data_IF_437742129879
#
_entry.id   IF_437742129879
#
_cell.length_a   1.000
_cell.length_b   1.000
_cell.length_c   1.000
_cell.angle_alpha   90.00
_cell.angle_beta   90.00
_cell.angle_gamma   90.00
#
_symmetry.space_group_name_H-M   'P 1'
#
loop_
_entity.id
_entity.type
_entity.pdbx_description
1 polymer ?
#
# COMPACT_ATOMS: atom_id res chain seq x y z
N UNK A 1 -12.59 12.16 5.38
CA UNK A 1 -11.59 13.06 4.88
C UNK A 1 -10.85 13.21 5.77
N UNK A 2 -9.71 12.53 4.76
CA UNK A 2 -8.31 13.17 5.61
C UNK A 2 -7.54 13.78 5.90
N UNK A 3 -7.49 14.25 6.72
CA UNK A 3 -5.81 15.79 6.78
C UNK A 3 -5.06 15.07 6.93
N UNK A 4 -3.80 15.79 6.15
CA UNK A 4 -2.61 15.20 6.08
C UNK A 4 -1.30 16.33 6.48
N UNK A 5 -0.64 16.03 7.76
CA UNK A 5 0.09 17.01 8.48
C UNK A 5 1.45 17.01 8.26
N UNK A 6 1.65 16.66 7.20
CA UNK A 6 2.82 15.77 6.71
C UNK A 6 3.92 17.25 6.39
N UNK A 7 5.01 17.60 7.17
CA UNK A 7 6.12 18.01 6.91
C UNK A 7 7.45 17.50 5.54
N UNK A 8 7.94 18.41 5.01
CA UNK A 8 8.85 18.32 3.84
C UNK A 8 9.88 16.77 4.76
N UNK A 9 10.04 15.70 4.06
CA UNK A 9 10.03 15.60 2.55
C UNK A 9 8.62 15.13 1.80
N UNK A 10 8.29 14.38 3.13
CA UNK A 10 6.69 13.75 2.51
C UNK A 10 6.01 14.44 1.95
N UNK A 11 5.09 15.65 2.14
CA UNK A 11 4.46 16.84 1.77
C UNK A 11 4.77 16.46 -0.15
N UNK A 12 5.85 16.75 -0.27
CA UNK A 12 5.72 16.75 -1.92
C UNK A 12 5.44 15.50 -2.27
N UNK A 13 5.82 14.44 -2.28
CA UNK A 13 5.08 13.38 -2.38
C UNK A 13 3.86 13.22 -2.53
N UNK A 14 3.17 13.75 -1.51
CA UNK A 14 1.63 13.85 -1.70
C UNK A 14 1.03 14.62 -2.90
N UNK A 15 1.95 15.91 -3.15
CA UNK A 15 1.37 16.41 -3.96
C UNK A 15 1.35 15.88 -5.54
N UNK A 16 2.69 15.30 -5.41
CA UNK A 16 2.98 14.21 -6.94
C UNK A 16 1.74 12.87 -7.14
N UNK A 17 1.52 12.40 -5.78
CA UNK A 17 0.19 11.25 -5.51
C UNK A 17 -0.83 12.29 -5.97
N UNK A 18 -1.43 13.59 -5.56
CA UNK A 18 -2.89 13.85 -6.34
C UNK A 18 -2.35 14.22 -7.34
N UNK A 19 -1.66 14.81 -8.00
CA UNK A 19 -1.33 15.38 -9.47
C UNK A 19 -1.31 13.86 -10.16
N UNK A 20 -0.90 12.88 -9.68
CA UNK A 20 -0.50 11.39 -10.66
C UNK A 20 -2.83 11.05 -10.29
N UNK A 21 -3.32 11.39 -9.72
CA UNK A 21 -4.28 11.04 -9.41
C UNK A 21 -5.67 11.52 -10.24
N UNK A 22 -4.90 12.82 -10.31
CA UNK A 22 -5.93 14.02 -10.83
C UNK A 22 -5.49 13.32 -12.74
N UNK A 23 -5.00 12.99 -13.17
CA UNK A 23 -4.13 12.09 -14.20
C UNK A 23 -4.29 11.30 -15.37
N UNK A 24 -4.25 10.26 -13.93
CA UNK A 24 -4.18 8.66 -14.33
C UNK A 24 -5.68 7.83 -14.30
N UNK A 25 -6.13 8.24 -15.66
CA UNK A 25 -7.97 7.22 -15.47
C UNK A 25 -7.63 5.90 -15.36
N UNK A 26 -6.95 5.32 -16.05
CA UNK A 26 -6.91 3.84 -15.89
C UNK A 26 -7.26 3.39 -14.54
N UNK A 27 -7.31 2.30 -13.59
CA UNK A 27 -7.90 1.79 -12.50
C UNK A 27 -6.29 1.65 -11.36
N UNK A 28 -5.56 2.36 -10.75
CA UNK A 28 -4.96 2.07 -9.87
C UNK A 28 -5.47 1.85 -8.09
N UNK A 29 -4.27 1.41 -7.31
CA UNK A 29 -4.65 2.19 -5.84
C UNK A 29 -2.93 1.74 -5.57
N UNK A 30 -3.02 3.20 -4.24
CA UNK A 30 -1.89 3.47 -3.45
C UNK A 30 -2.07 2.15 -2.68
N UNK A 31 -0.21 1.37 -2.25
CA UNK A 31 -0.05 0.24 -1.12
C UNK A 31 1.04 0.64 -0.34
N UNK A 32 1.30 -0.17 0.55
CA UNK A 32 2.80 0.04 1.42
C UNK A 32 2.89 1.10 2.36
N UNK A 33 3.23 1.61 2.23
CA UNK A 33 3.39 2.72 3.24
C UNK A 33 2.55 3.74 3.51
N UNK A 34 2.44 4.35 2.14
CA UNK A 34 1.69 5.60 2.37
C UNK A 34 0.11 4.90 2.50
N UNK A 35 0.07 4.26 1.96
CA UNK A 35 -1.44 3.43 2.51
C UNK A 35 -1.77 3.10 3.99
N UNK A 36 -1.06 2.68 4.37
CA UNK A 36 -1.27 2.65 6.17
C UNK A 36 -1.18 4.05 6.78
N UNK A 37 0.06 4.94 5.98
CA UNK A 37 -0.37 6.45 6.76
C UNK A 37 -2.22 6.99 7.07
N UNK A 38 -2.48 6.43 5.29
CA UNK A 38 -3.74 7.26 5.31
C UNK A 38 -5.02 6.52 5.93
N UNK A 39 -4.82 5.09 6.14
CA UNK A 39 -5.42 4.10 7.10
C UNK A 39 -5.74 4.71 8.58
N UNK A 40 -4.17 5.28 9.00
CA UNK A 40 -3.88 5.41 10.29
C UNK A 40 -4.35 6.47 10.24
N UNK A 41 -4.29 8.12 9.76
CA UNK A 41 -4.97 9.28 9.76
C UNK A 41 -6.45 9.24 10.15
N UNK A 42 -6.74 8.37 8.93
CA UNK A 42 -8.19 8.07 9.64
C UNK A 42 -9.09 8.00 10.40
N UNK A 43 -8.53 7.16 11.39
CA UNK A 43 -8.16 6.70 12.55
C UNK A 43 -7.88 7.41 13.43
N UNK A 44 -7.44 8.57 13.38
CA UNK A 44 -7.13 9.38 14.45
C UNK A 44 -5.72 9.19 14.92
N UNK A 45 -5.16 8.04 14.38
CA UNK A 45 -4.21 7.47 14.85
C UNK A 45 -2.95 8.26 13.80
N UNK A 46 -1.59 8.24 14.17
CA UNK A 46 -0.17 8.64 13.40
C UNK A 46 0.37 7.18 13.11
N UNK A 47 1.30 7.22 12.22
CA UNK A 47 2.28 5.98 12.33
C UNK A 47 3.49 6.31 12.71
N UNK A 48 4.04 5.87 13.34
CA UNK A 48 5.10 6.35 14.21
C UNK A 48 6.78 6.97 13.55
N UNK A 49 6.74 6.14 11.73
CA UNK A 49 7.29 6.94 10.63
C UNK A 49 6.99 6.52 9.76
N UNK A 50 6.21 8.10 9.02
CA UNK A 50 5.62 7.21 7.75
C UNK A 50 6.93 6.74 6.43
N UNK A 51 6.75 6.46 5.42
CA UNK A 51 7.41 6.07 4.62
C UNK A 51 7.70 7.44 3.57
N UNK A 52 8.59 7.23 3.24
CA UNK A 52 8.90 8.60 2.19
C UNK A 52 8.92 8.50 0.79
N UNK A 53 8.48 7.30 0.43
CA UNK A 53 8.26 6.47 -1.24
C UNK A 53 6.82 6.41 -1.41
N UNK A 54 6.42 6.68 -2.45
CA UNK A 54 4.90 6.19 -2.89
C UNK A 54 4.90 4.71 -3.60
N UNK A 55 3.84 4.07 -3.72
CA UNK A 55 3.90 2.81 -4.49
C UNK A 55 2.34 2.44 -4.58
N UNK A 56 2.43 2.38 -5.68
CA UNK A 56 1.11 2.34 -6.44
C UNK A 56 1.14 1.12 -7.26
N UNK A 57 -0.27 0.22 -7.55
CA UNK A 57 -0.51 -0.65 -7.99
C UNK A 57 -1.46 -0.24 -9.30
N UNK A 58 -0.77 -0.84 -10.77
CA UNK A 58 -1.82 -0.26 -11.71
C UNK A 58 -2.45 -1.79 -12.39
N UNK A 59 -3.81 -1.37 -12.45
CA UNK A 59 -4.84 -2.86 -13.02
C UNK A 59 -4.76 -3.24 -14.19
N UNK A 60 -3.57 -4.19 -14.53
CA UNK A 60 -3.31 -4.71 -16.16
C UNK A 60 -4.47 -5.64 -16.70
N UNK A 61 -5.35 -6.35 -15.73
CA UNK A 61 -6.81 -6.81 -16.15
C UNK A 61 -7.67 -6.08 -16.63
N UNK A 62 -7.88 -5.22 -16.06
CA UNK A 62 -9.21 -4.16 -16.74
C UNK A 62 -8.46 -3.16 -17.79
N UNK A 63 -6.87 -2.92 -18.06
CA UNK A 63 -6.30 -2.13 -19.13
C UNK A 63 -5.11 -2.86 -19.12
N UNK A 64 -4.95 -3.41 -20.44
CA UNK A 64 -3.27 -3.91 -20.53
C UNK A 64 -2.38 -3.36 -20.90
N UNK A 65 -2.87 -1.75 -21.12
CA UNK A 65 -1.82 -0.46 -21.38
C UNK A 65 -1.79 0.48 -19.96
N UNK A 66 -2.45 -0.04 -19.11
CA UNK A 66 -2.59 0.58 -17.49
C UNK A 66 -1.20 1.18 -17.21
N UNK A 67 -0.07 0.15 -17.52
CA UNK A 67 1.67 0.38 -16.63
C UNK A 67 2.43 1.23 -17.86
N UNK A 68 1.71 1.51 -19.05
CA UNK A 68 2.19 2.28 -20.18
C UNK A 68 1.70 3.17 -19.67
N UNK A 69 0.76 4.27 -19.15
CA UNK A 69 -0.10 4.76 -19.35
C UNK A 69 0.23 5.79 -17.93
N UNK A 70 0.51 5.09 -16.99
CA UNK A 70 1.15 5.22 -15.47
C UNK A 70 2.20 5.80 -15.35
N UNK A 71 3.36 5.40 -16.19
CA UNK A 71 4.81 5.31 -17.36
C UNK A 71 4.72 7.02 -17.48
N UNK A 72 3.77 6.75 -18.95
CA UNK A 72 3.76 8.29 -19.25
C UNK A 72 2.80 9.19 -18.58
N UNK A 73 2.57 9.05 -17.55
CA UNK A 73 2.01 10.59 -16.52
C UNK A 73 2.77 10.15 -15.53
N UNK A 74 3.67 9.90 -15.21
CA UNK A 74 4.68 10.43 -14.45
C UNK A 74 5.73 10.60 -14.98
N UNK A 75 5.95 10.21 -16.19
CA UNK A 75 7.02 11.63 -17.40
C UNK A 75 6.53 12.64 -17.59
N UNK A 76 4.95 12.72 -17.49
CA UNK A 76 4.48 14.07 -17.43
C UNK A 76 4.83 15.11 -16.40
N UNK A 77 4.81 14.68 -15.30
CA UNK A 77 5.01 14.89 -13.70
C UNK A 77 6.67 15.43 -13.47
N UNK A 78 7.36 15.26 -14.49
CA UNK A 78 8.34 15.49 -14.20
C UNK A 78 9.16 14.11 -13.65
N UNK A 79 8.74 12.88 -13.70
CA UNK A 79 9.51 12.24 -13.17
C UNK A 79 10.54 11.42 -14.31
N UNK A 80 11.59 10.04 -13.77
CA UNK A 80 12.33 9.92 -14.45
C UNK A 80 12.53 8.66 -14.39
N UNK A 81 12.71 7.29 -15.08
CA UNK A 81 13.41 6.28 -14.05
C UNK A 81 14.75 6.39 -13.37
N UNK A 82 14.44 5.64 -12.59
CA UNK A 82 15.63 6.53 -11.34
C UNK A 82 17.09 5.24 -11.83
N UNK A 83 16.93 3.92 -11.87
CA UNK A 83 17.40 2.93 -12.13
C UNK A 83 16.89 1.40 -12.87
N UNK A 84 17.73 0.84 -13.96
CA UNK A 84 17.32 -0.74 -13.96
C UNK A 84 17.99 -1.70 -12.88
N UNK A 85 17.35 -2.57 -12.60
CA UNK A 85 18.61 -3.74 -11.82
C UNK A 85 18.76 -4.48 -12.48
N UNK A 86 20.18 -4.86 -11.75
CA UNK A 86 20.79 -6.33 -12.58
C UNK A 86 19.69 -7.72 -13.05
N UNK A 87 18.62 -7.42 -12.40
CA UNK A 87 17.73 -8.29 -12.70
C UNK A 87 16.51 -7.73 -13.55
N UNK A 88 16.63 -6.67 -14.56
CA UNK A 88 15.68 -6.08 -15.39
C UNK A 88 14.69 -4.83 -14.99
N UNK A 89 14.72 -4.93 -13.36
CA UNK A 89 13.55 -4.44 -12.68
C UNK A 89 13.73 -2.78 -12.71
N UNK A 90 12.10 -2.09 -13.68
CA UNK A 90 12.49 -1.11 -13.69
C UNK A 90 11.05 -0.11 -12.85
N UNK A 91 11.22 -0.38 -11.99
CA UNK A 91 10.23 -0.34 -11.38
C UNK A 91 10.00 1.26 -10.76
N UNK A 92 10.68 2.04 -9.97
CA UNK A 92 11.36 3.18 -9.62
C UNK A 92 11.40 4.11 -10.41
N UNK A 93 10.35 5.65 -10.11
CA UNK A 93 10.67 6.57 -10.68
C UNK A 93 10.85 7.45 -9.86
N UNK A 94 11.79 8.18 -10.16
CA UNK A 94 12.01 9.70 -9.24
C UNK A 94 11.85 10.97 -10.12
N UNK A 95 11.74 11.91 -9.18
CA UNK A 95 11.97 13.22 -9.48
C UNK A 95 12.54 14.16 -8.40
N UNK A 96 13.42 14.98 -9.12
CA UNK A 96 14.54 15.62 -8.55
C UNK A 96 13.55 16.68 -7.81
N UNK A 97 14.02 16.80 -6.04
CA UNK A 97 13.44 17.51 -4.93
C UNK A 97 14.35 17.57 -3.99
N UNK A 98 14.47 18.69 -3.24
CA UNK A 98 15.03 18.96 -2.14
C UNK A 98 14.37 18.69 -0.89
N UNK A 99 14.88 18.28 0.77
CA UNK A 99 16.12 17.81 0.67
C UNK A 99 16.67 16.13 0.14
N UNK A 100 15.36 15.37 -0.79
CA UNK A 100 15.90 14.25 -1.27
C UNK A 100 14.78 14.21 -2.44
N UNK A 101 15.31 13.25 -3.54
CA UNK A 101 14.44 13.08 -4.72
C UNK A 101 12.99 12.56 -4.12
N UNK A 102 11.54 12.84 -4.68
CA UNK A 102 10.17 11.87 -4.77
C UNK A 102 10.73 10.62 -5.33
N UNK A 103 9.75 9.67 -4.53
CA UNK A 103 9.81 8.55 -5.23
C UNK A 103 8.62 7.53 -5.46
N UNK A 104 8.31 7.17 -6.58
CA UNK A 104 7.20 6.38 -6.68
C UNK A 104 7.48 5.31 -7.71
N UNK A 105 7.40 3.86 -6.75
CA UNK A 105 6.87 2.77 -7.69
C UNK A 105 6.24 1.82 -7.93
N UNK A 106 6.03 2.22 -9.40
CA UNK A 106 4.95 1.57 -10.22
C UNK A 106 4.82 -0.17 -10.39
N UNK A 107 3.74 -0.90 -9.71
CA UNK A 107 4.34 -2.37 -9.59
C UNK A 107 2.67 -2.88 -9.74
N UNK A 108 2.75 -4.05 -10.48
CA UNK A 108 1.98 -5.20 -11.07
C UNK A 108 1.01 -5.66 -10.03
N UNK A 109 0.06 -6.15 -9.94
CA UNK A 109 -0.25 -7.21 -9.22
C UNK A 109 -0.30 -8.22 -9.84
N UNK A 110 -0.22 -9.54 -8.58
CA UNK A 110 0.13 -11.01 -8.49
C UNK A 110 -0.76 -12.14 -9.64
N UNK A 111 -0.33 -12.87 -10.01
CA UNK A 111 -1.33 -14.08 -10.97
C UNK A 111 -1.93 -13.15 -11.74
N UNK A 112 -0.98 -12.20 -12.60
CA UNK A 112 -1.62 -11.81 -13.86
C UNK A 112 -1.19 -13.17 -15.36
N UNK A 113 -0.48 -14.09 -14.58
CA UNK A 113 -0.01 -15.24 -15.79
C UNK A 113 1.57 -14.87 -16.78
N UNK A 114 2.13 -15.79 -17.42
CA UNK A 114 2.93 -15.81 -18.41
C UNK A 114 2.91 -14.49 -19.21
N UNK A 115 1.64 -14.35 -19.95
CA UNK A 115 1.58 -13.44 -21.15
C UNK A 115 1.76 -11.79 -20.65
N UNK A 116 1.25 -11.90 -19.95
CA UNK A 116 1.24 -10.43 -19.07
C UNK A 116 2.39 -9.55 -19.48
N UNK A 117 2.24 -8.65 -19.87
CA UNK A 117 3.20 -7.68 -20.35
C UNK A 117 3.58 -6.53 -18.79
N UNK A 118 4.75 -6.89 -18.74
CA UNK A 118 4.98 -6.11 -17.31
C UNK A 118 6.46 -4.97 -17.76
N UNK A 119 6.02 -4.77 -18.99
CA UNK A 119 7.48 -3.37 -19.12
C UNK A 119 6.43 -2.30 -18.78
N UNK A 120 7.52 -1.70 -18.78
CA UNK A 120 7.25 -0.16 -18.12
C UNK A 120 8.26 0.59 -18.66
N UNK A 121 9.50 0.36 -18.82
CA UNK A 121 11.12 1.03 -19.68
C UNK A 121 11.39 0.03 -20.63
N UNK A 122 11.44 0.10 -21.72
CA UNK A 122 12.48 -0.76 -22.29
C UNK A 122 13.77 -0.54 -22.28
N UNK A 123 14.54 -2.12 -21.66
CA UNK A 123 14.00 -3.25 -21.87
C UNK A 123 13.53 -3.58 -20.04
N UNK A 124 13.19 -3.34 -19.53
CA UNK A 124 13.00 -3.47 -18.27
C UNK A 124 11.75 -3.14 -17.72
N UNK A 125 11.59 -4.12 -16.19
CA UNK A 125 10.09 -4.58 -16.28
C UNK A 125 9.80 -4.24 -14.81
N UNK A 126 8.65 -3.92 -13.95
CA UNK A 126 8.19 -3.92 -13.08
C UNK A 126 8.12 -5.60 -12.46
N UNK A 127 7.86 -5.70 -11.09
CA UNK A 127 7.54 -6.17 -9.92
C UNK A 127 5.78 -6.78 -9.87
N UNK A 128 5.59 -7.97 -9.73
CA UNK A 128 4.46 -7.97 -9.04
C UNK A 128 4.47 -8.15 -7.69
N UNK A 129 3.29 -7.49 -7.04
CA UNK A 129 3.43 -7.97 -5.35
C UNK A 129 2.24 -8.74 -4.97
N UNK A 130 3.02 -9.23 -3.89
CA UNK A 130 1.91 -10.68 -2.96
C UNK A 130 1.10 -10.03 -2.66
N UNK A 131 -0.43 -9.85 -3.40
CA UNK A 131 -1.38 -9.33 -2.33
C UNK A 131 -2.06 -8.78 -3.36
N UNK A 132 -1.59 -7.59 -4.31
CA UNK A 132 -1.81 -6.68 -5.00
C UNK A 132 -3.39 -6.78 -6.22
N UNK A 133 -3.81 -8.40 -6.57
CA UNK A 133 -5.24 -8.06 -6.68
C UNK A 133 -5.83 -8.16 -6.30
N UNK A 134 -5.92 -8.35 -4.72
CA UNK A 134 -6.92 -7.96 -4.06
C UNK A 134 -6.82 -6.40 -3.27
N UNK A 135 -5.69 -5.83 -3.31
CA UNK A 135 -6.34 -4.75 -3.10
C UNK A 135 -6.52 -3.78 -4.33
N UNK A 136 -6.58 -3.86 -5.11
CA UNK A 136 -7.18 -3.24 -6.55
C UNK A 136 -8.79 -3.89 -6.28
N UNK A 137 -8.90 -5.01 -6.34
CA UNK A 137 -10.61 -5.20 -5.82
C UNK A 137 -11.10 -4.80 -5.00
N UNK A 138 -10.23 -4.18 -3.63
CA UNK A 138 -11.05 -3.54 -2.79
C UNK A 138 -10.48 -2.10 -2.14
N UNK A 139 -10.29 -1.99 -4.07
CA UNK A 139 -9.90 -0.07 -3.78
C UNK A 139 -10.81 0.94 -3.41
N UNK A 140 -10.95 1.87 -2.91
CA UNK A 140 -12.49 2.83 -2.38
C UNK A 140 -11.12 4.60 -3.17
N UNK A 141 -12.05 5.10 -3.37
CA UNK A 141 -11.97 6.90 -3.36
C UNK A 141 -11.55 7.29 -1.66
N UNK A 142 -10.64 7.80 -1.41
CA UNK A 142 -10.34 8.35 -0.05
C UNK A 142 -10.12 9.93 -0.62
N UNK A 143 -11.07 11.23 0.35
CA UNK A 143 -10.50 12.22 -0.08
C UNK A 143 -10.01 12.99 0.78
N UNK A 144 -8.59 13.40 0.54
CA UNK A 144 -7.37 13.73 1.37
C UNK A 144 -7.59 15.36 1.06
N UNK A 145 -6.62 15.74 2.13
CA UNK A 145 -6.75 16.94 2.61
C UNK A 145 -5.36 17.61 2.94
N UNK A 146 -4.69 18.33 1.82
CA UNK A 146 -3.03 18.63 1.75
C UNK A 146 -3.26 19.96 1.70
N UNK A 147 -2.08 21.03 2.60
CA UNK A 147 -1.94 22.11 2.59
C UNK A 147 -3.35 23.30 1.97
N UNK A 148 -4.30 22.56 2.16
CA UNK A 148 -5.49 23.65 1.74
C UNK A 148 -5.66 22.68 0.02
N UNK A 149 -5.27 21.92 -0.21
CA UNK A 149 -5.79 21.24 -1.70
C UNK A 149 -6.38 19.56 -1.13
N UNK A 150 -7.19 19.70 -2.05
CA UNK A 150 -8.49 18.98 -1.60
C UNK A 150 -8.54 17.61 -2.83
N UNK A 151 -8.30 16.32 -2.73
CA UNK A 151 -8.04 15.31 -4.34
C UNK A 151 -8.57 14.11 -3.76
N UNK A 152 -8.97 13.45 -4.62
CA UNK A 152 -9.28 11.90 -3.97
C UNK A 152 -7.86 11.29 -4.31
N UNK A 153 -8.11 10.26 -3.75
CA UNK A 153 -6.68 9.10 -4.10
C UNK A 153 -7.52 7.58 -3.51
N UNK A 154 -7.21 6.53 -4.97
CA UNK A 154 -7.56 4.90 -4.81
C UNK A 154 -6.97 4.47 -3.92
N UNK A 155 -7.22 4.10 -2.72
CA UNK A 155 -6.37 2.95 -1.58
C UNK A 155 -7.03 1.97 -1.35
N UNK A 156 -6.90 0.87 -1.07
CA UNK A 156 -7.69 -0.29 -0.71
C UNK A 156 -8.49 -0.10 0.57
N UNK A 157 -9.69 -0.39 1.23
CA UNK A 157 -10.24 -0.37 1.94
C UNK A 157 -9.15 -1.01 3.25
N UNK A 158 -9.42 -0.82 4.63
CA UNK A 158 -8.70 -1.24 5.65
C UNK A 158 -8.38 -2.72 5.62
N UNK A 159 -9.65 -3.73 5.19
CA UNK A 159 -9.45 -4.95 5.15
C UNK A 159 -8.59 -5.01 4.10
N UNK A 160 -8.71 -4.24 3.09
CA UNK A 160 -7.67 -4.74 1.76
C UNK A 160 -5.90 -4.48 1.93
N UNK A 161 -5.84 -3.38 2.81
CA UNK A 161 -4.57 -2.78 3.37
C UNK A 161 -4.06 -4.08 4.34
N UNK A 162 -5.18 -4.61 5.48
CA UNK A 162 -4.31 -5.96 6.37
C UNK A 162 -4.29 -6.89 5.56
N UNK A 163 -4.63 -7.78 4.31
CA UNK A 163 -4.61 -8.65 3.86
C UNK A 163 -2.92 -8.30 2.89
N UNK A 164 -3.23 -7.38 2.08
CA UNK A 164 -2.05 -6.99 1.37
C UNK A 164 -0.91 -6.60 2.04
N UNK A 165 -0.62 -6.24 3.66
CA UNK A 165 0.46 -6.69 4.94
C UNK A 165 1.05 -7.72 4.67
N UNK A 166 -0.24 -8.64 5.22
CA UNK A 166 -0.24 -9.76 6.02
C UNK A 166 0.54 -10.72 4.21
N UNK A 167 0.08 -10.44 3.15
CA UNK A 167 0.45 -11.02 1.76
C UNK A 167 1.78 -10.82 1.70
N UNK A 168 2.24 -9.88 2.18
CA UNK A 168 4.07 -9.44 2.53
C UNK A 168 4.89 -9.71 3.78
N UNK A 169 4.39 -10.35 4.65
CA UNK A 169 5.08 -10.76 5.70
C UNK A 169 6.26 -12.13 5.62
N UNK A 170 6.40 -12.83 4.28
CA UNK A 170 7.66 -13.20 3.77
C UNK A 170 8.48 -12.54 2.78
N UNK A 171 8.05 -11.28 2.61
CA UNK A 171 8.99 -10.96 1.92
C UNK A 171 10.48 -10.25 2.76
N UNK A 172 11.35 -9.68 2.22
CA UNK A 172 12.55 -9.35 2.66
C UNK A 172 12.03 -8.14 3.80
N UNK A 173 12.77 -7.52 4.83
CA UNK A 173 12.19 -6.70 5.62
C UNK A 173 10.99 -7.47 6.88
N UNK A 174 10.75 -8.23 7.18
CA UNK A 174 9.37 -9.01 7.34
C UNK A 174 8.66 -7.80 8.35
N UNK A 175 10.26 -6.94 10.07
CA UNK A 175 9.57 -6.71 10.72
C UNK A 175 8.84 -4.82 10.35
N UNK A 176 9.23 -4.60 9.10
CA UNK A 176 8.13 -3.82 8.62
C UNK A 176 6.68 -4.01 8.58
N UNK A 177 6.86 -5.12 7.67
CA UNK A 177 5.09 -5.54 7.48
C UNK A 177 3.98 -6.30 8.48
N UNK A 178 5.18 -6.71 9.38
CA UNK A 178 4.30 -6.82 10.56
C UNK A 178 4.37 -5.72 11.55
N UNK A 179 4.95 -4.50 11.61
CA UNK A 179 4.53 -3.20 12.05
C UNK A 179 3.27 -2.97 11.95
N UNK A 180 3.58 -2.37 10.19
CA UNK A 180 2.43 -2.22 9.70
C UNK A 180 1.09 -2.69 9.67
N UNK A 181 1.14 -4.13 9.56
CA UNK A 181 0.08 -4.52 10.07
C UNK A 181 -0.71 -5.06 11.42
N UNK A 182 0.21 -5.08 12.40
CA UNK A 182 -0.24 -4.60 13.46
C UNK A 182 -0.74 -3.06 14.07
N UNK A 183 -0.20 -2.33 13.90
CA UNK A 183 -1.22 -0.94 13.49
C UNK A 183 -2.37 -1.22 12.76
N UNK A 184 -2.68 -1.41 11.24
CA UNK A 184 -3.73 -1.98 10.82
C UNK A 184 -4.71 -2.77 11.91
N UNK A 185 -4.66 -3.40 12.40
CA UNK A 185 -5.34 -4.83 12.86
C UNK A 185 -5.77 -3.36 13.81
N UNK A 186 -5.19 -2.81 14.48
CA UNK A 186 -5.47 -1.97 15.89
C UNK A 186 -6.61 -0.63 15.28
N UNK A 187 -6.84 -0.45 14.44
CA UNK A 187 -7.78 0.72 13.75
C UNK A 187 -9.24 0.01 13.60
N UNK A 188 -9.22 -1.95 13.56
CA UNK A 188 -10.54 -2.38 12.92
C UNK A 188 -11.58 -1.93 14.69
N UNK A 189 -12.58 -1.33 14.39
CA UNK A 189 -13.41 -1.02 15.75
C UNK A 189 -14.45 -2.51 15.61
N UNK A 190 -14.92 -3.35 15.05
CA UNK A 190 -15.44 -4.63 14.84
C UNK A 190 -14.88 -5.45 13.73
N UNK A 191 -13.70 -6.68 14.77
CA UNK A 191 -13.33 -7.44 13.91
C UNK A 191 -14.24 -8.50 13.77
N UNK A 192 -15.69 -8.51 14.63
CA UNK A 192 -16.36 -10.08 14.17
C UNK A 192 -16.88 -9.53 12.95
N UNK A 193 -17.97 -8.36 12.54
CA UNK A 193 -18.24 -7.75 11.35
C UNK A 193 -17.28 -7.87 9.97
N UNK A 194 -16.00 -7.26 10.83
CA UNK A 194 -14.69 -7.66 9.35
C UNK A 194 -15.00 -8.93 9.24
N UNK A 195 -14.41 -9.75 10.20
CA UNK A 195 -14.39 -11.13 9.70
C UNK A 195 -15.43 -11.87 8.82
N UNK A 196 -16.23 -11.49 8.52
CA UNK A 196 -17.61 -12.11 7.87
C UNK A 196 -17.22 -11.79 6.57
N UNK A 197 -16.22 -10.77 6.15
CA UNK A 197 -15.84 -10.15 4.89
C UNK A 197 -14.30 -10.81 4.27
N UNK A 198 -13.99 -11.84 5.15
CA UNK A 198 -12.72 -12.49 5.09
C UNK A 198 -12.70 -13.50 4.32
N UNK A 199 -12.43 -13.99 3.00
CA UNK A 199 -12.07 -15.04 2.29
C UNK A 199 -11.73 -16.00 2.75
N UNK A 200 -11.42 -17.34 2.28
CA UNK A 200 -10.53 -18.47 2.38
C UNK A 200 -8.84 -18.20 1.96
N UNK A 201 -9.23 -17.25 0.62
CA UNK A 201 -7.90 -16.70 0.55
C UNK A 201 -6.68 -15.63 1.13
N UNK A 202 -7.80 -14.99 1.51
CA UNK A 202 -7.40 -13.60 2.90
C UNK A 202 -7.04 -14.27 3.77
N UNK A 203 -7.58 -15.59 4.61
CA UNK A 203 -6.83 -16.38 5.55
C UNK A 203 -5.04 -17.07 5.40
N UNK A 204 -5.24 -17.65 4.04
CA UNK A 204 -4.01 -18.13 3.66
C UNK A 204 -2.66 -17.01 3.68
N UNK A 205 -2.87 -15.80 2.97
CA UNK A 205 -2.18 -14.72 3.46
C UNK A 205 -1.99 -14.14 4.95
N UNK A 206 -3.31 -14.47 5.74
CA UNK A 206 -2.96 -13.81 6.85
C UNK A 206 -2.11 -14.76 7.74
N UNK A 207 -2.27 -16.19 7.13
CA UNK A 207 -1.45 -16.99 8.21
C UNK A 207 0.34 -16.94 7.56
N UNK A 208 0.90 -15.98 6.75
CA UNK A 208 2.19 -15.56 6.71
C UNK A 208 2.81 -15.27 7.88
N UNK A 209 1.58 -14.25 8.56
CA UNK A 209 2.23 -13.48 9.67
C UNK A 209 1.67 -14.00 11.00
N UNK A 210 1.67 -15.10 11.08
CA UNK A 210 1.57 -16.14 12.16
C UNK A 210 2.29 -15.43 13.55
N UNK A 211 3.40 -14.96 13.18
CA UNK A 211 3.95 -14.37 14.92
C UNK A 211 3.44 -13.36 15.24
N UNK A 212 2.32 -12.74 14.98
CA UNK A 212 1.29 -11.91 15.40
C UNK A 212 0.32 -12.17 16.13
N UNK A 213 0.63 -13.90 16.23
CA UNK A 213 -0.67 -14.77 16.89
C UNK A 213 -0.08 -14.57 18.73
N UNK A 214 1.16 -14.56 18.30
CA UNK A 214 2.11 -14.18 20.06
C UNK A 214 2.16 -12.59 20.52
N UNK A 215 1.29 -12.30 21.07
CA UNK A 215 0.80 -11.59 21.72
C UNK A 215 1.85 -10.28 22.35
N UNK A 216 3.30 -11.28 22.68
CA UNK A 216 4.42 -10.87 22.64
C UNK A 216 5.13 -10.19 21.69
N UNK A 217 4.83 -10.38 20.83
CA UNK A 217 5.56 -9.88 19.38
C UNK A 217 6.27 -8.37 19.48
N UNK A 218 7.34 -7.69 19.01
CA UNK A 218 7.78 -6.61 18.94
C UNK A 218 6.97 -5.67 18.27
N UNK A 219 6.41 -6.21 17.15
CA UNK A 219 5.33 -5.30 16.05
C UNK A 219 4.08 -4.85 17.26
N UNK A 220 3.69 -5.60 17.92
CA UNK A 220 2.73 -4.97 18.88
C UNK A 220 3.63 -3.77 20.14
N UNK A 221 4.06 -3.97 20.40
CA UNK A 221 4.62 -2.96 21.28
C UNK A 221 5.04 -1.75 20.72
N UNK A 222 5.06 -1.34 19.49
CA UNK A 222 4.95 0.20 18.47
C UNK A 222 3.71 0.23 18.38
N UNK A 223 2.79 -0.54 18.45
CA UNK A 223 1.36 -0.05 18.33
C UNK A 223 0.97 0.85 20.11
N UNK A 224 -0.04 2.03 19.94
CA UNK A 224 -0.64 2.91 21.30
C UNK A 224 -1.40 1.39 21.90
N UNK A 225 -1.01 1.80 23.16
CA UNK A 225 -1.46 0.90 24.64
C UNK A 225 -2.93 0.88 24.36
N UNK A 226 -2.87 2.13 24.18
CA UNK A 226 -4.77 2.18 24.59
C UNK A 226 -6.01 1.44 23.05
N UNK A 227 -4.91 0.90 22.04
CA UNK A 227 -5.65 0.00 20.41
C UNK A 227 -5.35 -1.02 20.88
N UNK A 228 -3.95 -1.42 21.35
CA UNK A 228 -3.12 -2.97 21.23
C UNK A 228 -3.73 -3.78 21.15
N UNK A 229 -5.07 -3.70 22.81
CA UNK A 229 -5.27 -4.98 22.63
C UNK A 229 -6.64 -5.10 21.66
N UNK A 230 -6.68 -4.21 20.78
CA UNK A 230 -8.25 -4.26 20.22
C UNK A 230 -7.47 -4.70 18.90
N UNK A 231 -6.10 -4.70 18.42
CA UNK A 231 -5.31 -5.36 17.52
C UNK A 231 -5.27 -6.76 17.54
N UNK A 232 -4.74 -7.25 18.32
CA UNK A 232 -3.84 -8.16 19.24
C UNK A 232 -5.50 -9.73 19.24
N UNK A 233 -6.32 -8.23 18.93
CA UNK A 233 -8.24 -9.48 19.01
C UNK A 233 -8.71 -9.48 17.67
N UNK A 234 -8.40 -8.38 16.80
CA UNK A 234 -8.53 -8.70 15.16
C UNK A 234 -7.85 -9.43 14.93
N UNK A 235 -6.38 -9.55 14.86
CA UNK A 235 -5.40 -10.25 14.21
C UNK A 235 -6.32 -11.62 14.61
N UNK A 236 -6.23 -12.38 15.66
CA UNK A 236 -6.18 -13.34 16.19
C UNK A 236 -8.10 -14.05 15.07
N UNK A 237 -9.15 -12.83 15.81
CA UNK A 237 -10.24 -13.47 14.76
C UNK A 237 -10.42 -13.51 13.23
N UNK A 238 -9.65 -12.64 12.90
CA UNK A 238 -9.61 -13.20 11.48
C UNK A 238 -8.44 -13.98 10.38
N UNK A 239 -7.43 -14.21 11.61
CA UNK A 239 -6.38 -15.38 11.46
C UNK A 239 -7.24 -16.71 11.84
N UNK A 240 -8.17 -16.51 12.51
CA UNK A 240 -8.79 -18.10 13.13
C UNK A 240 -9.77 -18.88 12.92
N UNK A 241 -10.78 -18.19 11.79
CA UNK A 241 -11.72 -18.75 11.05
C UNK A 241 -11.25 -19.79 10.33
N UNK A 242 -11.64 -20.69 9.72
CA UNK A 242 -12.21 -22.22 10.37
C UNK A 242 -11.60 -23.05 9.74
N UNK A 243 -11.85 -24.80 9.69
CA UNK A 243 -11.04 -25.53 10.44
C UNK A 243 -9.64 -26.00 10.28
#
# INVERSE_FOLDING_TARGET
MIELPLASPVDQLWHALLDLSERLTVPWTLVRGQMVLLNALEHSQAPLEPSQDGDVVAELRADHGALIQAVRQLYALGFTLDSISTDGLAHRSARPAEPRPVLIDLLAPDGLGARANLTTSPPGRTVQVPGGTQALSRTEQVTVVHQGRHGQVPRPTLLGAIIIKAAAADLPSPARHHRDLALLCSLVEDPFSLSEQVTSKDRQRLRKATVLADNTNPAWSLVPAAIRGQGQITYRILAAALP
#
